data_IF_586271180494
#
_entry.id   IF_586271180494
#
_cell.length_a   1.000
_cell.length_b   1.000
_cell.length_c   1.000
_cell.angle_alpha   90.00
_cell.angle_beta   90.00
_cell.angle_gamma   90.00
#
_symmetry.space_group_name_H-M   'P 1'
#
loop_
_entity.id
_entity.type
_entity.pdbx_description
1 polymer ?
#
# COMPACT_ATOMS: atom_id res chain seq x y z
N UNK A 1 -16.31 56.98 -0.91
CA UNK A 1 -16.14 55.69 -1.37
C UNK A 1 -14.49 55.47 -1.10
N UNK A 2 -14.45 54.54 -0.30
CA UNK A 2 -12.95 54.13 -0.55
C UNK A 2 -11.86 53.55 -1.31
N UNK A 3 -10.85 52.99 -1.61
CA UNK A 3 -9.67 53.06 -0.28
C UNK A 3 -8.40 53.83 -0.79
N UNK A 4 -7.98 53.81 0.39
CA UNK A 4 -6.50 53.72 0.57
C UNK A 4 -5.42 52.65 -0.24
N UNK A 5 -4.40 53.60 -0.40
CA UNK A 5 -2.94 52.47 -0.70
C UNK A 5 -2.21 52.10 0.50
N UNK A 6 -2.08 50.58 1.20
CA UNK A 6 -1.37 49.40 2.10
C UNK A 6 -0.26 50.25 1.81
N UNK A 7 0.52 50.80 2.62
CA UNK A 7 2.02 51.26 3.07
C UNK A 7 2.19 49.85 3.25
N UNK A 8 3.47 49.14 2.97
CA UNK A 8 3.81 47.56 2.95
C UNK A 8 4.86 48.45 4.21
N UNK A 9 5.63 47.95 4.82
CA UNK A 9 6.40 47.99 6.40
C UNK A 9 7.37 46.71 6.01
N UNK A 10 8.76 47.23 5.86
CA UNK A 10 10.05 46.31 6.28
C UNK A 10 9.97 45.88 7.42
N UNK A 11 9.87 44.36 7.96
CA UNK A 11 10.85 43.43 8.66
C UNK A 11 11.67 43.96 9.38
N UNK A 12 11.49 44.31 10.78
CA UNK A 12 12.43 42.95 10.86
C UNK A 12 11.78 41.62 11.90
N UNK A 13 11.91 40.43 12.08
CA UNK A 13 11.88 39.06 12.81
C UNK A 13 13.12 38.61 12.53
N UNK A 14 14.14 38.69 14.05
CA UNK A 14 15.05 37.96 14.44
C UNK A 14 15.28 36.62 14.35
N UNK A 15 16.05 35.72 12.91
CA UNK A 15 16.77 34.70 13.28
C UNK A 15 17.52 34.37 14.07
N UNK A 16 17.02 33.67 15.33
CA UNK A 16 18.29 33.87 16.37
C UNK A 16 18.84 32.16 16.18
N UNK A 17 19.45 31.83 15.59
CA UNK A 17 19.97 30.76 15.08
C UNK A 17 21.02 30.42 15.94
N UNK A 18 21.05 30.03 17.45
CA UNK A 18 22.24 29.62 18.50
C UNK A 18 22.06 27.70 18.65
N UNK A 19 23.07 26.90 18.05
CA UNK A 19 23.96 25.96 18.43
C UNK A 19 23.12 25.08 19.24
N UNK A 20 23.81 23.84 19.03
CA UNK A 20 24.31 22.52 19.83
C UNK A 20 23.46 21.80 19.97
N UNK A 21 23.59 20.49 19.54
CA UNK A 21 24.34 19.30 20.21
C UNK A 21 23.82 18.12 18.93
N UNK A 22 25.66 17.30 18.68
CA UNK A 22 25.31 16.16 17.91
C UNK A 22 24.58 14.98 18.46
N UNK A 23 24.27 14.43 18.03
CA UNK A 23 23.21 13.08 18.30
C UNK A 23 24.16 12.19 19.03
N UNK A 24 23.99 11.46 19.89
CA UNK A 24 24.51 10.14 20.58
C UNK A 24 24.40 8.99 19.80
N UNK A 25 25.77 8.44 19.36
CA UNK A 25 25.59 7.05 19.17
C UNK A 25 25.08 6.19 20.12
N UNK A 26 24.28 5.09 19.17
CA UNK A 26 23.81 3.80 20.21
C UNK A 26 25.31 3.05 20.71
N UNK A 27 25.22 2.31 21.86
CA UNK A 27 26.21 1.54 22.14
C UNK A 27 26.54 -0.19 21.20
N UNK A 28 27.35 -0.55 20.48
CA UNK A 28 27.40 -1.55 20.36
C UNK A 28 27.01 -2.86 20.96
N UNK A 29 26.71 -4.16 20.62
CA UNK A 29 26.17 -5.16 21.59
C UNK A 29 27.11 -6.23 22.12
N UNK A 30 27.00 -6.11 23.11
CA UNK A 30 28.18 -7.45 24.19
C UNK A 30 27.80 -8.53 24.20
N UNK A 31 28.39 -9.63 23.91
CA UNK A 31 27.98 -10.97 23.52
C UNK A 31 27.95 -12.09 25.04
N UNK A 32 27.38 -12.92 25.05
CA UNK A 32 26.98 -13.84 26.57
C UNK A 32 26.10 -14.71 26.04
N UNK A 33 27.36 -16.05 26.06
CA UNK A 33 26.81 -17.34 25.55
C UNK A 33 26.22 -17.64 26.73
N UNK A 34 25.17 -18.97 26.57
CA UNK A 34 24.83 -20.23 26.67
C UNK A 34 24.76 -20.48 28.76
N UNK A 35 24.52 -21.90 29.23
CA UNK A 35 23.07 -22.66 28.73
C UNK A 35 22.57 -23.18 30.29
N UNK A 36 21.32 -23.65 29.82
CA UNK A 36 20.79 -24.36 30.98
C UNK A 36 19.27 -25.61 30.60
N UNK A 37 20.03 -26.74 30.49
CA UNK A 37 19.21 -28.33 30.10
C UNK A 37 18.34 -28.67 31.08
N UNK A 38 16.81 -28.66 30.39
CA UNK A 38 15.90 -30.10 30.54
C UNK A 38 14.92 -30.23 29.60
N UNK A 39 15.13 -31.70 29.68
CA UNK A 39 14.97 -32.63 28.29
C UNK A 39 13.47 -33.40 29.28
N UNK A 40 12.54 -33.17 28.46
CA UNK A 40 11.01 -34.02 28.43
C UNK A 40 10.70 -34.35 27.20
N UNK A 41 10.59 -35.87 26.76
CA UNK A 41 9.75 -35.97 26.04
C UNK A 41 8.44 -36.12 25.30
N UNK A 42 8.83 -36.72 23.95
CA UNK A 42 7.86 -36.22 22.67
C UNK A 42 6.34 -37.39 23.35
N UNK A 43 5.28 -36.72 22.76
CA UNK A 43 4.43 -37.84 21.76
C UNK A 43 4.84 -37.60 20.04
N UNK A 44 4.74 -39.25 19.57
CA UNK A 44 4.80 -39.23 17.61
C UNK A 44 3.50 -38.62 17.59
N UNK A 45 2.82 -37.54 16.83
CA UNK A 45 1.69 -37.33 16.27
C UNK A 45 1.49 -37.36 14.80
N UNK A 46 1.14 -38.38 13.96
CA UNK A 46 0.67 -38.45 12.68
C UNK A 46 1.57 -37.50 11.99
N UNK A 47 1.25 -38.02 10.39
CA UNK A 47 1.63 -37.85 9.38
C UNK A 47 0.54 -36.82 8.89
N UNK A 48 0.21 -35.84 8.82
CA UNK A 48 -0.74 -35.18 8.05
C UNK A 48 -0.47 -35.12 6.93
N UNK A 49 -0.72 -35.47 6.06
CA UNK A 49 -1.09 -35.69 4.40
C UNK A 49 -0.93 -33.95 3.70
N UNK A 50 0.48 -34.28 3.00
CA UNK A 50 0.45 -33.04 2.68
C UNK A 50 -0.37 -32.29 1.73
N UNK A 51 -1.44 -31.50 2.03
CA UNK A 51 -2.17 -30.84 1.35
C UNK A 51 -1.27 -29.90 0.16
N UNK A 52 -1.34 -30.42 -1.22
CA UNK A 52 -0.57 -30.10 -2.28
C UNK A 52 -0.96 -28.49 -2.28
N UNK A 53 0.54 -27.67 -1.70
CA UNK A 53 -0.01 -25.87 -1.47
C UNK A 53 0.40 -25.68 -3.03
N UNK A 54 -1.10 -25.28 -3.26
CA UNK A 54 -1.00 -24.13 -4.19
C UNK A 54 0.13 -23.26 -4.40
N UNK A 55 1.11 -23.09 -5.64
CA UNK A 55 1.98 -23.00 -5.84
C UNK A 55 1.31 -21.29 -5.40
N UNK A 56 2.29 -20.30 -4.61
CA UNK A 56 1.42 -19.16 -4.04
C UNK A 56 2.15 -18.22 -5.40
N UNK A 57 0.98 -17.69 -6.11
CA UNK A 57 0.89 -16.73 -7.39
C UNK A 57 2.12 -15.83 -7.52
N UNK A 58 2.81 -15.62 -8.38
CA UNK A 58 4.32 -15.12 -8.43
C UNK A 58 3.54 -13.86 -8.30
N UNK A 59 4.07 -12.68 -7.49
CA UNK A 59 3.50 -11.55 -7.36
C UNK A 59 4.27 -11.00 -8.70
N UNK A 60 3.95 -10.59 -9.14
CA UNK A 60 4.80 -9.83 -10.74
C UNK A 60 4.50 -8.20 -10.88
N UNK A 61 5.75 -7.80 -10.28
CA UNK A 61 5.76 -6.36 -10.60
C UNK A 61 5.20 -5.34 -12.41
N UNK A 62 4.08 -4.56 -12.22
CA UNK A 62 3.99 -4.44 -13.73
C UNK A 62 3.94 -2.71 -13.47
N UNK A 63 5.07 -1.96 -14.26
CA UNK A 63 4.86 -0.67 -14.65
C UNK A 63 3.81 -0.23 -15.13
N UNK A 64 3.17 0.52 -14.78
CA UNK A 64 1.46 0.98 -15.38
C UNK A 64 1.36 2.77 -15.28
N UNK A 65 1.65 3.31 -15.80
CA UNK A 65 1.55 4.77 -16.38
C UNK A 65 -0.04 4.94 -16.21
N UNK A 66 -0.70 6.50 -15.43
CA UNK A 66 -1.65 6.64 -15.31
C UNK A 66 -1.76 8.32 -15.14
N UNK A 67 -3.15 9.11 -14.91
CA UNK A 67 -2.82 10.25 -15.14
C UNK A 67 -3.15 10.12 -13.63
N UNK A 68 -2.39 11.76 -13.50
CA UNK A 68 -2.41 12.54 -11.80
C UNK A 68 -3.86 12.18 -11.43
N UNK A 69 -4.68 12.50 -11.91
CA UNK A 69 -6.25 12.18 -11.07
C UNK A 69 -6.94 10.87 -10.96
N UNK A 70 -6.34 9.98 -12.04
CA UNK A 70 -6.59 8.52 -11.45
C UNK A 70 -6.05 7.76 -10.91
N UNK A 71 -4.69 8.18 -10.39
CA UNK A 71 -4.25 8.08 -9.51
C UNK A 71 -4.86 8.17 -7.82
N UNK A 72 -4.62 10.07 -8.01
CA UNK A 72 -5.89 10.25 -6.64
C UNK A 72 -7.17 9.48 -6.23
N UNK A 73 -7.86 9.11 -7.66
CA UNK A 73 -8.93 8.87 -7.37
C UNK A 73 -8.81 7.51 -6.79
N UNK A 74 -8.05 6.46 -7.28
CA UNK A 74 -7.63 5.10 -6.78
C UNK A 74 -7.41 5.38 -5.09
N UNK A 75 -6.96 6.50 -4.83
CA UNK A 75 -6.18 6.57 -3.58
C UNK A 75 -7.17 6.75 -2.67
N UNK A 76 -8.31 7.83 -3.30
CA UNK A 76 -9.29 8.43 -2.44
C UNK A 76 -10.49 7.11 -2.28
N UNK A 77 -10.79 6.16 -3.07
CA UNK A 77 -11.74 5.29 -3.17
C UNK A 77 -11.25 3.75 -2.65
N UNK A 78 -9.93 3.36 -2.30
CA UNK A 78 -9.08 2.51 -1.69
C UNK A 78 -8.94 3.10 -0.14
N UNK A 79 -9.14 4.53 0.43
CA UNK A 79 -9.23 5.39 1.86
C UNK A 79 -10.74 4.82 1.92
N UNK A 80 -11.60 5.43 0.98
CA UNK A 80 -13.65 5.22 1.48
C UNK A 80 -13.29 3.79 1.98
N UNK A 81 -12.83 2.93 0.97
CA UNK A 81 -13.26 1.43 0.95
C UNK A 81 -12.71 0.91 2.77
N UNK A 82 -11.83 1.43 3.04
CA UNK A 82 -11.23 1.25 4.38
C UNK A 82 -11.39 1.72 5.54
N UNK A 83 -12.46 2.96 5.05
CA UNK A 83 -13.42 3.72 6.33
C UNK A 83 -14.92 3.44 6.40
N UNK A 84 -15.26 2.33 5.22
CA UNK A 84 -16.32 1.79 5.59
C UNK A 84 -16.44 0.53 6.36
N UNK A 85 -15.40 0.51 6.98
CA UNK A 85 -15.29 -1.13 8.06
C UNK A 85 -15.97 -0.82 8.97
N UNK A 86 -16.49 -1.40 9.79
CA UNK A 86 -16.62 -0.83 11.10
C UNK A 86 -15.91 -1.22 12.14
N UNK A 87 -14.86 -2.27 11.78
CA UNK A 87 -13.97 -2.98 13.10
C UNK A 87 -13.07 -2.83 12.46
N UNK A 88 -11.45 -2.83 13.31
CA UNK A 88 -10.37 -2.51 12.80
C UNK A 88 -9.65 -3.32 11.93
N UNK A 89 -9.87 -3.47 10.72
CA UNK A 89 -9.18 -4.30 9.98
C UNK A 89 -7.50 -4.56 9.85
N UNK A 90 -6.79 -5.87 10.46
CA UNK A 90 -5.12 -5.95 9.91
C UNK A 90 -4.91 -5.29 8.67
N UNK A 91 -3.43 -5.17 8.46
CA UNK A 91 -2.96 -4.13 7.55
C UNK A 91 -3.11 -5.10 6.53
N UNK A 92 -2.51 -6.55 6.77
CA UNK A 92 -3.04 -7.20 5.43
C UNK A 92 -3.95 -7.80 4.53
N UNK A 93 -5.47 -6.96 5.40
CA UNK A 93 -6.30 -7.17 4.62
C UNK A 93 -7.07 -6.28 4.25
N UNK A 94 -6.29 -4.99 4.69
CA UNK A 94 -6.83 -3.52 4.28
C UNK A 94 -6.44 -3.32 2.49
N UNK A 95 -7.59 -2.54 1.85
CA UNK A 95 -7.49 -1.86 1.16
C UNK A 95 -6.70 -0.97 0.26
N UNK A 96 -5.42 -1.19 -0.79
CA UNK A 96 -4.92 -0.58 -1.16
C UNK A 96 -5.25 -0.53 -2.84
N UNK A 97 -4.57 0.53 -3.25
CA UNK A 97 -4.86 0.88 -4.89
C UNK A 97 -4.42 -0.13 -5.51
N UNK A 98 -3.36 -1.24 -5.12
CA UNK A 98 -3.51 -2.34 -5.99
C UNK A 98 -4.06 -3.38 -6.08
N UNK A 99 -5.15 -3.19 -5.15
CA UNK A 99 -5.91 -4.27 -4.90
C UNK A 99 -7.05 -4.02 -5.81
N UNK A 100 -7.51 -2.52 -5.69
CA UNK A 100 -8.41 -2.04 -7.01
C UNK A 100 -8.47 -2.37 -8.43
N UNK A 101 -6.71 -2.64 -8.77
CA UNK A 101 -6.55 -2.56 -10.06
C UNK A 101 -6.69 -4.64 -10.42
N UNK A 102 -6.22 -5.08 -9.29
CA UNK A 102 -6.37 -6.45 -9.27
C UNK A 102 -7.67 -7.08 -9.32
N UNK A 103 -8.71 -6.54 -8.61
CA UNK A 103 -10.25 -6.59 -8.60
C UNK A 103 -10.65 -6.28 -10.19
N UNK A 104 -10.31 -5.01 -10.66
CA UNK A 104 -10.51 -4.73 -12.40
C UNK A 104 -10.11 -5.72 -13.19
N UNK A 105 -9.29 -6.19 -12.90
CA UNK A 105 -8.07 -7.51 -13.79
C UNK A 105 -8.95 -8.50 -13.61
N UNK A 106 -9.80 -9.19 -12.79
CA UNK A 106 -10.87 -10.03 -12.48
C UNK A 106 -12.04 -9.91 -12.90
N UNK A 107 -12.59 -9.12 -12.40
CA UNK A 107 -14.01 -8.58 -13.45
C UNK A 107 -13.77 -8.31 -15.14
N UNK A 108 -12.43 -8.12 -15.65
CA UNK A 108 -12.04 -7.74 -16.98
C UNK A 108 -12.49 -9.27 -17.48
N UNK A 109 -11.15 -10.69 -16.68
CA UNK A 109 -11.76 -11.56 -17.26
C UNK A 109 -12.67 -12.59 -17.11
N UNK A 110 -13.59 -11.93 -15.87
CA UNK A 110 -14.85 -12.76 -15.81
C UNK A 110 -16.21 -11.88 -16.85
N UNK A 111 -15.93 -11.01 -17.39
CA UNK A 111 -16.56 -10.16 -18.56
C UNK A 111 -16.82 -11.41 -19.70
N UNK A 112 -17.99 -11.48 -20.19
CA UNK A 112 -17.98 -12.65 -21.08
C UNK A 112 -18.03 -11.56 -22.70
N UNK A 113 -16.70 -11.36 -23.09
CA UNK A 113 -16.14 -10.54 -23.82
C UNK A 113 -15.05 -11.42 -24.60
N UNK A 114 -15.54 -11.14 -25.94
CA UNK A 114 -14.38 -11.87 -26.93
C UNK A 114 -13.09 -10.55 -27.28
N UNK A 115 -11.97 -11.17 -26.42
CA UNK A 115 -11.42 -10.41 -26.11
C UNK A 115 -10.34 -10.50 -27.71
N UNK A 116 -10.73 -11.42 -28.64
CA UNK A 116 -9.94 -11.61 -30.16
C UNK A 116 -10.73 -10.65 -31.29
N UNK A 117 -11.51 -10.00 -30.86
CA UNK A 117 -11.80 -8.94 -31.40
C UNK A 117 -11.72 -7.72 -31.34
N UNK A 118 -10.97 -7.75 -30.55
CA UNK A 118 -10.85 -6.38 -29.61
C UNK A 118 -9.55 -5.62 -30.20
N UNK A 119 -9.79 -4.34 -30.77
CA UNK A 119 -8.21 -3.79 -31.64
C UNK A 119 -7.48 -2.77 -30.81
N UNK A 120 -8.77 -1.60 -30.19
CA UNK A 120 -8.33 -0.60 -29.57
C UNK A 120 -9.06 -0.42 -28.56
N UNK A 121 -8.81 0.43 -27.60
CA UNK A 121 -9.49 1.09 -26.81
C UNK A 121 -10.84 1.43 -26.71
N UNK A 122 -11.11 2.01 -28.22
CA UNK A 122 -12.49 2.27 -28.17
C UNK A 122 -13.84 1.20 -28.38
N UNK A 123 -13.29 0.37 -28.99
CA UNK A 123 -13.76 -0.84 -29.18
C UNK A 123 -13.85 -1.29 -27.82
N UNK A 124 -12.97 -1.78 -26.96
CA UNK A 124 -13.41 -2.24 -25.33
C UNK A 124 -14.36 -1.31 -25.04
N UNK A 125 -14.40 -0.27 -24.93
CA UNK A 125 -15.31 0.64 -23.82
C UNK A 125 -16.69 0.13 -24.88
N UNK A 126 -16.74 0.35 -25.81
CA UNK A 126 -18.39 0.13 -26.56
C UNK A 126 -18.66 -1.71 -26.25
N UNK A 127 -17.60 -2.51 -26.24
CA UNK A 127 -18.13 -3.84 -25.54
C UNK A 127 -18.49 -3.52 -24.18
N UNK A 128 -17.84 -3.21 -23.26
CA UNK A 128 -18.12 -2.89 -21.82
C UNK A 128 -19.65 -2.23 -21.30
N UNK A 129 -19.85 -1.04 -22.52
CA UNK A 129 -20.92 -0.48 -22.67
C UNK A 129 -20.37 0.68 -21.39
N UNK A 130 -19.46 1.55 -21.88
CA UNK A 130 -18.89 2.31 -20.65
C UNK A 130 -18.59 3.91 -21.82
#
# INVERSE_FOLDING_TARGET
MAPVPEVIEPTPEPTETEATAPPSLPPAPAPIQEPSKAKVSAPPRAKQKATAKAEPDKLVTVNIKIGKKQQQWLAETATQVRDNNEEPVPPSERVYPQHLIGVAIDLLRSANVDWSNIRNTEDLKKVLDL
#
